data_IF_915384077758
#
_entry.id   IF_915384077758
#
_cell.length_a   1.000
_cell.length_b   1.000
_cell.length_c   1.000
_cell.angle_alpha   90.00
_cell.angle_beta   90.00
_cell.angle_gamma   90.00
#
_symmetry.space_group_name_H-M   'P 1'
#
loop_
_entity.id
_entity.type
_entity.pdbx_description
1 polymer ?
#
# COMPACT_ATOMS: atom_id res chain seq x y z
N UNK A 1 9.07 -9.20 -19.92
CA UNK A 1 9.35 -8.19 -18.64
C UNK A 1 9.82 -9.35 -17.70
N UNK A 2 10.61 -8.75 -16.95
CA UNK A 2 10.84 -9.94 -15.86
C UNK A 2 10.26 -10.80 -14.70
N UNK A 3 9.02 -9.68 -14.57
CA UNK A 3 7.91 -9.99 -14.01
C UNK A 3 7.56 -11.23 -14.73
N UNK A 4 7.17 -11.61 -15.93
CA UNK A 4 6.76 -13.04 -16.53
C UNK A 4 7.63 -13.96 -16.68
N UNK A 5 8.95 -13.70 -17.20
CA UNK A 5 9.70 -14.79 -17.10
C UNK A 5 10.20 -15.37 -15.50
N UNK A 6 9.75 -14.64 -14.48
CA UNK A 6 10.05 -15.33 -12.98
C UNK A 6 8.68 -15.87 -12.61
N UNK A 7 7.09 -15.35 -13.12
CA UNK A 7 6.06 -16.51 -13.00
C UNK A 7 6.37 -17.55 -13.63
N UNK A 8 6.76 -17.78 -15.25
CA UNK A 8 6.97 -18.45 -15.69
C UNK A 8 8.16 -19.31 -15.37
N UNK A 9 9.32 -19.14 -14.60
CA UNK A 9 10.28 -19.69 -14.55
C UNK A 9 9.43 -21.04 -13.35
N UNK A 10 8.89 -20.32 -11.74
CA UNK A 10 8.29 -20.46 -10.35
C UNK A 10 6.77 -21.06 -10.94
N UNK A 11 6.00 -21.34 -12.11
CA UNK A 11 4.98 -21.56 -12.49
C UNK A 11 4.48 -22.83 -11.57
N UNK A 12 5.21 -23.44 -11.08
CA UNK A 12 4.53 -24.28 -9.67
C UNK A 12 3.88 -23.77 -8.44
N UNK A 13 4.86 -23.06 -8.29
CA UNK A 13 4.65 -22.38 -6.78
C UNK A 13 3.74 -20.56 -6.84
N UNK A 14 3.59 -20.34 -7.80
CA UNK A 14 3.37 -18.86 -8.31
C UNK A 14 2.82 -19.00 -10.01
N UNK A 15 1.63 -18.05 -9.26
CA UNK A 15 0.42 -17.72 -10.40
C UNK A 15 0.38 -16.35 -11.02
N UNK A 16 0.37 -15.49 -11.39
CA UNK A 16 -0.40 -14.35 -12.16
C UNK A 16 -1.55 -14.20 -11.95
N UNK A 17 -2.08 -13.10 -11.19
CA UNK A 17 -3.60 -12.72 -10.72
C UNK A 17 -4.11 -11.42 -12.07
N UNK A 18 -5.45 -11.63 -12.44
CA UNK A 18 -5.86 -10.69 -13.37
C UNK A 18 -7.32 -10.79 -12.90
N UNK A 19 -8.42 -11.47 -11.98
CA UNK A 19 -9.24 -11.27 -11.42
C UNK A 19 -9.39 -12.20 -10.39
N UNK A 20 -10.09 -12.32 -9.51
CA UNK A 20 -10.48 -12.68 -7.81
C UNK A 20 -10.64 -13.92 -8.29
N UNK A 21 -10.95 -14.66 -9.29
CA UNK A 21 -11.24 -16.41 -9.51
C UNK A 21 -10.11 -16.99 -9.85
N UNK A 22 -8.86 -16.29 -10.06
CA UNK A 22 -7.35 -16.77 -10.44
C UNK A 22 -6.80 -16.88 -8.79
N UNK A 23 -7.43 -15.91 -8.09
CA UNK A 23 -7.12 -16.15 -6.54
C UNK A 23 -7.48 -17.52 -5.88
N UNK A 24 -8.58 -17.26 -5.98
CA UNK A 24 -9.85 -18.79 -5.83
C UNK A 24 -9.20 -19.89 -6.25
N UNK A 25 -8.95 -20.14 -7.75
CA UNK A 25 -7.83 -21.32 -8.02
C UNK A 25 -6.72 -21.33 -7.75
N UNK A 26 -5.68 -20.29 -7.54
CA UNK A 26 -4.48 -20.51 -7.22
C UNK A 26 -4.31 -21.23 -5.69
N UNK A 27 -5.34 -20.85 -5.22
CA UNK A 27 -5.49 -21.14 -3.40
C UNK A 27 -5.72 -22.71 -3.46
N UNK A 28 -7.13 -23.07 -4.49
CA UNK A 28 -6.97 -24.49 -4.17
C UNK A 28 -5.97 -25.48 -4.71
N UNK A 29 -4.83 -24.91 -6.15
CA UNK A 29 -4.01 -25.56 -6.23
C UNK A 29 -2.63 -25.39 -5.37
N UNK A 30 -2.76 -24.76 -4.21
CA UNK A 30 -1.85 -24.46 -3.45
C UNK A 30 -0.31 -23.41 -3.55
N UNK A 31 -1.61 -22.21 -4.98
CA UNK A 31 0.15 -21.71 -5.34
C UNK A 31 -0.20 -20.22 -4.86
N UNK A 32 1.41 -19.34 -4.98
CA UNK A 32 1.19 -17.99 -4.51
C UNK A 32 0.24 -17.40 -5.51
N UNK A 33 -0.54 -16.75 -5.38
CA UNK A 33 -1.21 -15.13 -6.30
C UNK A 33 -0.10 -14.05 -6.23
N UNK A 34 -0.01 -13.68 -7.13
CA UNK A 34 0.92 -12.50 -7.99
C UNK A 34 0.21 -11.67 -8.60
N UNK A 35 -0.20 -10.60 -8.01
CA UNK A 35 -1.12 -9.39 -8.54
C UNK A 35 -0.19 -7.99 -8.92
N UNK A 36 -0.04 -7.90 -10.24
CA UNK A 36 0.60 -7.23 -10.92
C UNK A 36 0.46 -5.43 -10.43
N UNK A 37 1.37 -4.55 -9.97
CA UNK A 37 1.20 -3.38 -9.56
C UNK A 37 2.19 -2.00 -10.18
N UNK A 38 1.69 -1.28 -10.43
CA UNK A 38 2.53 0.04 -10.98
C UNK A 38 2.46 0.86 -9.81
N UNK A 39 3.65 1.13 -9.49
CA UNK A 39 4.39 1.72 -8.34
C UNK A 39 4.93 3.03 -9.21
N UNK A 40 4.57 4.48 -9.04
CA UNK A 40 5.24 5.60 -9.63
C UNK A 40 4.26 5.94 -10.95
N UNK A 41 3.54 6.81 -11.10
CA UNK A 41 2.71 7.58 -11.96
C UNK A 41 3.34 8.10 -13.20
N UNK A 42 4.49 8.62 -13.15
CA UNK A 42 5.44 8.86 -14.34
C UNK A 42 5.73 8.36 -15.54
N UNK A 43 5.50 7.16 -15.45
CA UNK A 43 5.49 5.52 -16.54
C UNK A 43 4.24 5.71 -17.39
N UNK A 44 2.95 6.23 -16.63
CA UNK A 44 1.96 6.21 -17.40
C UNK A 44 1.20 7.82 -17.49
N UNK A 45 2.16 8.47 -16.97
CA UNK A 45 1.44 10.48 -16.88
C UNK A 45 0.93 11.25 -17.89
N UNK A 46 1.74 11.04 -18.94
CA UNK A 46 1.05 11.37 -20.45
C UNK A 46 0.66 10.93 -21.35
N UNK A 47 0.02 9.75 -21.11
CA UNK A 47 -1.04 9.32 -22.15
C UNK A 47 -1.74 8.40 -21.29
N UNK A 48 -3.44 8.29 -21.05
CA UNK A 48 -3.85 6.95 -20.38
C UNK A 48 -3.73 6.15 -21.59
N UNK A 49 -3.60 5.42 -22.58
CA UNK A 49 -2.82 4.44 -23.68
C UNK A 49 -2.23 4.11 -22.76
N UNK A 50 -1.27 4.45 -22.47
CA UNK A 50 -0.33 4.04 -21.50
C UNK A 50 -0.56 3.00 -20.22
N UNK A 51 -1.64 3.27 -19.78
CA UNK A 51 -2.38 2.45 -18.51
C UNK A 51 -3.01 1.58 -19.36
N UNK A 52 -3.81 1.72 -20.41
CA UNK A 52 -4.10 0.47 -20.77
C UNK A 52 -3.12 -1.02 -21.55
N UNK A 53 -2.15 -0.27 -22.05
CA UNK A 53 -1.28 -1.31 -22.49
C UNK A 53 -0.80 -2.15 -20.90
N UNK A 54 -0.12 -1.49 -20.07
CA UNK A 54 -0.35 -1.71 -18.47
C UNK A 54 -1.09 -2.51 -17.61
N UNK A 55 -2.91 -2.59 -17.96
CA UNK A 55 -3.93 -3.00 -17.49
C UNK A 55 -3.68 -4.65 -18.71
N UNK A 56 -3.56 -4.44 -20.11
CA UNK A 56 -3.47 -5.70 -20.82
C UNK A 56 -2.62 -6.60 -20.69
N UNK A 57 -1.22 -6.00 -19.88
CA UNK A 57 -0.03 -7.25 -19.33
C UNK A 57 -0.16 -7.71 -17.91
N UNK A 58 -1.32 -7.25 -17.53
CA UNK A 58 -1.80 -7.68 -16.05
C UNK A 58 -1.79 -6.49 -15.11
N UNK A 59 -1.29 -5.55 -15.18
CA UNK A 59 -1.83 -4.71 -14.00
C UNK A 59 -3.14 -4.83 -13.52
N UNK A 60 -3.02 -4.27 -11.98
CA UNK A 60 -4.72 -4.45 -11.57
C UNK A 60 -4.66 -3.21 -10.45
N UNK A 61 -3.42 -2.69 -10.16
CA UNK A 61 -3.39 -1.72 -9.00
C UNK A 61 -2.37 -0.40 -9.59
N UNK A 62 -2.17 0.72 -9.14
CA UNK A 62 -1.09 1.45 -9.98
C UNK A 62 -1.19 2.75 -8.51
N UNK A 63 -0.30 3.79 -8.65
CA UNK A 63 0.15 4.78 -7.22
C UNK A 63 0.00 5.74 -8.60
N UNK A 64 -0.04 6.89 -8.04
CA UNK A 64 -0.13 8.04 -8.37
C UNK A 64 1.31 8.67 -8.55
N UNK A 65 2.23 9.20 -7.21
CA UNK A 65 3.27 9.37 -7.56
C UNK A 65 4.08 8.50 -6.45
N UNK A 66 5.34 8.33 -6.37
CA UNK A 66 6.35 8.03 -5.91
C UNK A 66 7.21 9.09 -4.75
N UNK A 67 7.93 9.32 -4.85
CA UNK A 67 8.85 10.43 -3.68
C UNK A 67 9.04 12.08 -4.65
N UNK A 68 8.61 11.61 -5.97
CA UNK A 68 8.81 12.79 -6.51
C UNK A 68 7.16 13.32 -7.18
N UNK A 69 7.34 14.71 -7.37
CA UNK A 69 6.15 15.75 -8.08
C UNK A 69 6.59 14.79 -9.27
N UNK A 70 5.05 14.91 -10.41
CA UNK A 70 5.39 14.06 -11.47
C UNK A 70 3.87 15.11 -12.17
N UNK A 71 3.45 14.85 -13.41
CA UNK A 71 1.93 15.64 -14.33
C UNK A 71 0.70 15.29 -13.16
N UNK A 72 0.60 14.07 -12.60
CA UNK A 72 -0.28 13.52 -11.62
C UNK A 72 -0.86 14.27 -10.44
N UNK A 73 0.18 14.57 -9.71
CA UNK A 73 0.45 14.69 -8.72
C UNK A 73 1.57 15.15 -7.59
N UNK A 74 1.37 15.36 -6.60
CA UNK A 74 2.58 15.52 -5.39
C UNK A 74 2.41 14.47 -4.71
N UNK A 75 3.80 13.98 -3.84
CA UNK A 75 3.71 12.88 -3.13
C UNK A 75 3.54 13.48 -2.00
N UNK A 76 3.83 12.49 -0.87
CA UNK A 76 3.46 13.02 0.58
C UNK A 76 5.12 13.75 1.17
N UNK A 77 6.19 13.27 0.48
CA UNK A 77 7.69 13.51 0.83
C UNK A 77 8.32 13.49 -0.60
N UNK A 78 9.24 14.18 -0.96
CA UNK A 78 10.14 14.23 -1.96
C UNK A 78 11.06 15.22 -1.76
N UNK A 79 12.07 14.89 -2.08
CA UNK A 79 13.46 15.56 -2.14
C UNK A 79 13.89 16.56 -3.42
N UNK A 80 13.78 17.71 -2.85
CA UNK A 80 14.35 18.69 -3.69
C UNK A 80 15.71 19.30 -3.57
N UNK A 81 16.41 18.73 -4.93
CA UNK A 81 17.28 18.61 -5.73
C UNK A 81 18.26 20.01 -5.69
N UNK A 82 17.71 21.27 -5.40
CA UNK A 82 17.97 22.59 -5.94
C UNK A 82 18.19 23.19 -4.77
N UNK A 83 16.97 23.06 -3.33
CA UNK A 83 17.21 23.06 -1.83
C UNK A 83 18.19 22.16 -1.33
N UNK A 84 18.17 20.78 -1.98
CA UNK A 84 18.80 19.89 -1.31
C UNK A 84 18.39 19.74 0.23
N UNK A 85 17.09 19.65 0.40
CA UNK A 85 16.57 19.18 1.21
C UNK A 85 14.92 18.41 0.85
N UNK A 86 14.22 17.52 2.48
CA UNK A 86 13.31 16.37 1.64
C UNK A 86 12.12 17.75 2.34
N UNK A 87 11.03 17.63 0.54
CA UNK A 87 10.01 18.73 1.16
C UNK A 87 8.63 18.02 1.28
N UNK A 88 7.70 18.13 2.00
CA UNK A 88 6.22 17.40 2.11
C UNK A 88 5.43 18.47 1.41
N UNK A 89 4.81 18.18 0.56
CA UNK A 89 3.52 18.75 -0.46
C UNK A 89 2.07 19.13 0.95
N UNK A 90 2.49 18.79 1.86
CA UNK A 90 1.15 19.19 2.76
C UNK A 90 -0.35 18.70 2.16
N UNK A 91 -1.42 19.51 3.16
CA UNK A 91 -2.79 19.49 2.40
C UNK A 91 -3.61 19.75 1.19
N UNK A 92 -2.60 21.20 1.29
CA UNK A 92 -2.77 21.69 -0.25
C UNK A 92 -2.70 21.14 -1.60
N UNK A 93 -1.48 20.36 -1.52
CA UNK A 93 -0.93 20.05 -3.17
C UNK A 93 -2.06 18.76 -3.02
N UNK A 94 -3.17 18.64 -4.05
CA UNK A 94 -3.66 17.60 -4.35
C UNK A 94 -3.54 17.31 -5.97
N UNK A 95 -4.60 16.74 -6.53
CA UNK A 95 -4.01 15.65 -7.71
C UNK A 95 -3.84 16.75 -8.95
N UNK A 96 -3.59 16.75 -9.48
CA UNK A 96 -3.40 17.42 -11.14
C UNK A 96 -4.55 17.55 -11.79
N UNK A 97 -5.08 17.75 -12.95
CA UNK A 97 -6.00 17.81 -13.75
C UNK A 97 -5.91 16.24 -14.59
N UNK A 98 -4.46 16.62 -15.05
CA UNK A 98 -4.13 14.62 -15.00
C UNK A 98 -4.51 13.78 -14.41
N UNK A 99 -3.93 13.79 -13.09
CA UNK A 99 -4.50 12.70 -12.15
C UNK A 99 -5.40 12.57 -11.75
N UNK A 100 -6.82 13.56 -11.74
CA UNK A 100 -7.87 13.36 -12.12
C UNK A 100 -8.39 12.71 -13.25
N UNK A 101 -8.19 13.05 -14.20
CA UNK A 101 -8.17 12.10 -15.57
C UNK A 101 -8.09 10.81 -15.22
N UNK A 102 -6.72 10.57 -15.13
CA UNK A 102 -6.13 9.01 -14.50
C UNK A 102 -6.59 8.13 -13.41
N UNK A 103 -7.11 9.04 -12.57
CA UNK A 103 -8.33 8.21 -11.61
C UNK A 103 -9.92 7.46 -12.38
N UNK A 104 -9.95 8.66 -12.88
CA UNK A 104 -11.17 7.91 -14.00
C UNK A 104 -11.02 7.32 -14.91
N UNK A 105 -9.99 6.96 -15.61
CA UNK A 105 -9.24 6.27 -16.44
C UNK A 105 -9.05 4.59 -15.77
N UNK A 106 -8.24 4.64 -14.56
CA UNK A 106 -8.02 3.65 -13.32
C UNK A 106 -9.43 3.17 -13.34
N UNK A 107 -10.38 3.66 -12.91
CA UNK A 107 -11.63 2.82 -12.66
C UNK A 107 -12.14 2.53 -13.71
N UNK A 108 -12.30 3.30 -15.24
CA UNK A 108 -12.85 2.89 -16.20
C UNK A 108 -12.46 1.31 -16.54
N UNK A 109 -11.03 0.83 -16.44
CA UNK A 109 -10.13 0.04 -16.90
C UNK A 109 -10.53 -1.14 -15.42
N UNK A 110 -10.79 -1.25 -14.69
CA UNK A 110 -10.86 -1.70 -13.20
C UNK A 110 -9.38 -1.72 -12.65
N UNK A 111 -8.58 -0.68 -12.74
CA UNK A 111 -7.09 -0.66 -11.98
C UNK A 111 -7.84 -0.23 -10.49
N UNK A 112 -7.14 -0.68 -9.56
CA UNK A 112 -7.33 -0.11 -7.64
C UNK A 112 -6.40 1.14 -8.10
N UNK A 113 -6.99 2.54 -7.53
CA UNK A 113 -5.86 3.01 -7.18
C UNK A 113 -5.35 3.06 -5.43
N UNK A 114 -4.42 3.19 -5.93
CA UNK A 114 -3.07 3.37 -4.49
C UNK A 114 -2.80 4.64 -4.09
N UNK A 115 -3.19 5.41 -2.79
CA UNK A 115 -2.75 6.49 -2.73
C UNK A 115 -1.68 6.11 -1.76
N UNK A 116 -0.56 5.31 -1.23
CA UNK A 116 0.75 5.19 -1.31
C UNK A 116 1.49 6.36 -1.87
N UNK A 117 2.04 6.75 -1.05
CA UNK A 117 2.88 8.14 -1.49
C UNK A 117 2.28 9.36 -2.32
N UNK A 118 1.20 9.27 -1.81
CA UNK A 118 0.25 10.48 -2.42
C UNK A 118 0.36 11.63 -1.63
N UNK A 119 0.14 12.97 -1.48
CA UNK A 119 0.67 13.76 -0.89
C UNK A 119 -1.51 13.71 0.00
N UNK A 120 -1.53 14.59 0.73
CA UNK A 120 -2.25 14.36 2.08
C UNK A 120 -3.64 15.42 0.90
N UNK A 121 -3.47 15.99 0.11
CA UNK A 121 -3.99 17.06 -0.88
C UNK A 121 -4.41 16.04 -1.85
N UNK A 122 -3.88 15.17 -2.19
CA UNK A 122 -3.84 14.56 -3.39
C UNK A 122 -4.94 12.91 -2.75
N UNK A 123 -4.52 12.58 -1.60
CA UNK A 123 -5.50 11.47 -0.77
C UNK A 123 -7.11 12.33 -0.49
N UNK A 124 -7.47 13.22 0.02
CA UNK A 124 -8.74 13.70 -0.27
C UNK A 124 -9.60 14.18 -1.72
N UNK A 125 -8.37 14.44 -2.48
CA UNK A 125 -8.81 14.48 -4.02
C UNK A 125 -9.54 12.65 -4.32
N UNK A 126 -9.00 11.87 -4.44
CA UNK A 126 -9.07 10.94 -4.30
C UNK A 126 -10.07 10.03 -3.71
N UNK A 127 -10.74 10.57 -2.06
CA UNK A 127 -11.33 10.36 -1.62
C UNK A 127 -12.65 10.69 -2.03
N UNK A 128 -12.86 12.26 -2.33
CA UNK A 128 -13.76 13.04 -3.38
C UNK A 128 -14.55 11.75 -4.44
N UNK A 129 -13.60 11.99 -5.21
CA UNK A 129 -13.38 12.05 -6.81
C UNK A 129 -14.22 10.20 -7.40
N UNK A 130 -13.15 9.63 -6.97
CA UNK A 130 -13.50 8.31 -6.68
C UNK A 130 -14.86 7.43 -6.48
N UNK A 131 -15.15 6.67 -7.29
CA UNK A 131 -16.08 6.10 -7.20
C UNK A 131 -16.25 4.21 -6.84
N UNK A 132 -14.99 3.97 -6.37
CA UNK A 132 -14.84 2.44 -6.19
C UNK A 132 -14.20 2.53 -4.80
N UNK A 133 -14.00 1.65 -4.02
CA UNK A 133 -13.09 1.83 -2.98
C UNK A 133 -11.73 2.11 -4.02
N UNK A 134 -10.62 2.54 -2.77
CA UNK A 134 -9.28 2.78 -3.44
C UNK A 134 -8.28 2.21 -2.09
N UNK A 135 -7.08 1.79 -2.10
CA UNK A 135 -6.09 1.25 -1.06
C UNK A 135 -5.01 2.08 -0.90
N UNK A 136 -4.49 1.96 0.44
CA UNK A 136 -3.02 2.42 0.76
C UNK A 136 -2.27 0.92 0.43
N UNK A 137 -1.55 0.86 0.06
CA UNK A 137 -1.17 -0.62 -0.41
C UNK A 137 0.37 -0.77 0.64
N UNK A 138 0.69 0.67 1.41
CA UNK A 138 2.30 0.21 2.47
C UNK A 138 1.95 1.69 3.23
N UNK A 139 1.23 1.97 3.77
CA UNK A 139 0.81 3.02 5.04
C UNK A 139 1.07 2.67 6.39
N UNK A 140 1.54 3.80 7.62
CA UNK A 140 1.00 3.18 8.88
C UNK A 140 0.44 4.68 9.18
N UNK A 141 0.05 4.26 10.24
CA UNK A 141 -0.87 5.77 11.39
C UNK A 141 0.36 6.57 11.89
N UNK A 142 -0.07 7.91 11.22
CA UNK A 142 0.69 9.26 11.62
C UNK A 142 0.44 9.52 12.94
N UNK A 143 -0.33 9.45 13.52
CA UNK A 143 -0.96 9.07 15.26
C UNK A 143 0.56 8.52 16.29
N UNK A 144 0.85 7.24 15.08
CA UNK A 144 1.79 6.87 16.38
C UNK A 144 3.35 7.30 15.53
N UNK A 145 3.46 7.60 14.46
CA UNK A 145 4.72 8.14 13.92
C UNK A 145 4.54 9.96 13.23
N UNK A 146 3.84 10.69 13.68
CA UNK A 146 4.04 12.13 13.56
C UNK A 146 4.70 12.66 12.71
N UNK A 147 6.30 12.37 12.66
CA UNK A 147 7.39 12.79 11.64
C UNK A 147 7.41 11.89 10.28
N UNK A 148 6.48 11.10 10.22
CA UNK A 148 6.25 10.54 8.98
C UNK A 148 5.32 11.08 8.30
N UNK A 149 5.46 11.80 7.39
CA UNK A 149 4.99 12.18 6.27
C UNK A 149 3.79 11.20 5.59
N UNK A 150 4.32 10.05 5.07
CA UNK A 150 4.54 8.94 4.73
C UNK A 150 2.78 8.68 5.09
N UNK A 151 2.99 8.43 6.55
CA UNK A 151 1.72 7.58 6.84
C UNK A 151 0.28 8.54 7.07
N UNK A 152 -0.63 7.59 7.04
CA UNK A 152 -1.99 8.31 7.18
C UNK A 152 -2.42 8.71 8.62
N UNK A 153 -2.97 10.35 8.42
CA UNK A 153 -3.74 10.91 9.60
C UNK A 153 -5.01 9.93 9.98
N UNK A 154 -5.37 10.33 11.19
CA UNK A 154 -6.40 9.27 11.36
C UNK A 154 -7.60 9.69 10.83
N UNK A 155 -7.87 11.02 9.94
CA UNK A 155 -9.16 11.44 9.38
C UNK A 155 -8.75 10.78 8.32
N UNK A 156 -7.56 10.55 7.74
CA UNK A 156 -7.61 9.77 6.57
C UNK A 156 -7.50 8.38 6.81
N UNK A 157 -7.43 7.78 7.64
CA UNK A 157 -7.83 6.16 7.97
C UNK A 157 -9.37 5.47 7.68
N UNK A 158 -9.93 6.89 9.28
CA UNK A 158 -11.00 6.68 9.02
C UNK A 158 -12.31 6.78 7.18
N UNK A 159 -11.92 7.79 6.57
CA UNK A 159 -12.74 7.74 5.66
C UNK A 159 -11.95 6.64 4.61
N UNK A 160 -10.68 6.42 4.43
CA UNK A 160 -10.28 4.66 3.61
C UNK A 160 -11.19 3.96 4.65
N UNK A 161 -11.57 3.29 5.72
CA UNK A 161 -12.30 2.29 6.01
C UNK A 161 -13.87 2.81 5.86
N UNK A 162 -14.27 3.65 5.71
CA UNK A 162 -15.64 3.83 5.38
C UNK A 162 -16.29 3.59 3.92
N UNK A 163 -14.80 4.25 2.96
CA UNK A 163 -14.47 3.70 1.53
C UNK A 163 -15.36 2.36 1.27
N UNK A 164 -14.41 1.51 2.08
CA UNK A 164 -14.54 0.18 1.99
C UNK A 164 -13.36 -0.32 1.87
N UNK A 165 -12.00 1.17 1.73
CA UNK A 165 -10.35 0.37 1.51
C UNK A 165 -10.05 -0.41 2.58
N UNK A 166 -8.61 -0.70 1.96
CA UNK A 166 -7.24 -1.58 3.18
C UNK A 166 -6.37 -0.91 2.89
N UNK A 167 -5.73 -0.47 4.30
CA UNK A 167 -4.29 -0.11 3.78
C UNK A 167 -3.56 -1.29 4.59
N UNK A 168 -2.14 -1.34 3.80
CA UNK A 168 -1.15 -2.42 4.05
C UNK A 168 -0.10 -1.57 5.55
N UNK A 169 0.12 -2.58 6.38
CA UNK A 169 1.14 -1.90 7.10
C UNK A 169 2.32 -1.95 6.82
N UNK A 170 3.23 -1.15 6.66
CA UNK A 170 4.80 -0.85 5.98
C UNK A 170 5.69 -1.37 6.66
N UNK A 171 6.34 -2.31 6.76
CA UNK A 171 7.81 -2.28 7.93
C UNK A 171 8.66 -1.33 8.14
N UNK A 172 8.65 -0.41 7.08
CA UNK A 172 9.91 0.78 6.93
C UNK A 172 10.04 0.94 8.54
N UNK A 173 10.73 0.95 9.58
CA UNK A 173 11.24 1.30 10.66
C UNK A 173 10.80 2.80 11.12
N UNK A 174 11.43 3.58 10.02
CA UNK A 174 10.80 5.28 10.21
C UNK A 174 9.99 5.36 9.99
N UNK A 175 8.95 4.28 9.73
CA UNK A 175 7.33 5.00 9.34
C UNK A 175 6.58 4.49 10.93
N UNK A 176 7.47 3.29 11.50
CA UNK A 176 6.60 2.44 12.23
C UNK A 176 6.46 3.40 13.43
N UNK A 177 8.34 4.02 14.11
CA UNK A 177 7.92 4.79 15.20
C UNK A 177 8.71 6.12 15.22
N UNK A 178 8.03 7.00 16.30
CA UNK A 178 8.69 8.24 16.68
C UNK A 178 10.08 8.08 16.77
N UNK A 179 10.79 9.16 16.03
CA UNK A 179 12.21 9.96 16.53
C UNK A 179 13.17 8.85 16.07
N UNK A 180 12.64 7.42 15.47
CA UNK A 180 13.77 6.80 14.72
C UNK A 180 15.00 7.07 14.25
N UNK A 181 16.09 7.08 14.96
CA UNK A 181 17.52 6.60 14.18
C UNK A 181 18.41 6.11 13.46
N UNK A 182 18.56 5.86 12.16
CA UNK A 182 19.44 5.12 11.57
C UNK A 182 20.42 4.65 12.48
N UNK A 183 20.64 3.00 12.22
CA UNK A 183 21.37 2.26 13.30
C UNK A 183 21.79 2.08 14.36
N UNK A 184 20.74 2.71 14.99
CA UNK A 184 20.79 2.67 16.85
C UNK A 184 19.48 1.68 16.76
N UNK A 185 18.63 1.92 16.59
CA UNK A 185 17.36 1.05 16.88
C UNK A 185 16.71 0.74 16.14
N UNK A 186 16.54 -1.17 15.67
CA UNK A 186 15.59 -1.46 14.85
C UNK A 186 14.54 -1.25 15.30
N UNK A 187 13.29 -1.64 14.34
CA UNK A 187 12.16 -1.39 14.92
C UNK A 187 11.61 -3.17 15.72
N UNK A 188 10.66 -3.41 16.73
CA UNK A 188 10.57 -4.47 17.12
C UNK A 188 9.42 -5.12 16.77
N UNK A 189 9.20 -6.21 16.46
CA UNK A 189 7.44 -7.08 16.32
C UNK A 189 6.44 -6.43 17.46
N UNK A 190 7.07 -5.97 18.71
CA UNK A 190 5.45 -4.64 19.10
C UNK A 190 5.44 -3.38 18.67
N UNK A 191 6.29 -2.87 18.22
CA UNK A 191 5.88 -1.81 17.23
C UNK A 191 4.97 -1.81 16.53
N UNK A 192 4.89 -3.10 15.39
CA UNK A 192 4.11 -2.67 13.97
C UNK A 192 3.15 -3.67 14.82
N UNK A 193 2.54 -4.07 16.10
CA UNK A 193 1.71 -4.77 16.43
C UNK A 193 0.49 -3.69 17.13
N UNK A 194 1.57 -2.41 17.69
CA UNK A 194 0.97 -1.29 18.42
C UNK A 194 0.51 -0.57 17.36
N UNK A 195 1.33 0.04 15.67
CA UNK A 195 0.62 -0.18 14.68
C UNK A 195 -0.86 -0.11 14.11
N UNK A 196 -0.72 -1.69 14.33
CA UNK A 196 -1.70 -2.64 13.98
C UNK A 196 -2.97 -2.30 14.71
N UNK A 197 -2.88 -2.29 16.37
CA UNK A 197 -3.90 -1.85 17.40
C UNK A 197 -4.59 -0.88 17.11
N UNK A 198 -3.54 0.08 16.39
CA UNK A 198 -3.70 2.02 16.40
C UNK A 198 -4.56 1.74 15.29
N UNK A 199 -4.73 0.87 14.77
CA UNK A 199 -5.40 1.22 12.81
C UNK A 199 -6.35 0.75 13.20
N UNK A 200 -6.62 -0.38 14.01
CA UNK A 200 -8.32 -1.36 14.13
C UNK A 200 -8.67 -0.31 15.30
N UNK A 201 -8.70 0.57 16.29
CA UNK A 201 -9.18 1.30 16.83
C UNK A 201 -9.68 2.52 16.15
N UNK A 202 -8.77 2.96 14.94
CA UNK A 202 -8.92 4.42 14.36
C UNK A 202 -10.24 4.17 13.16
N UNK A 203 -9.92 2.68 12.63
CA UNK A 203 -10.48 2.34 11.17
C UNK A 203 -11.55 1.18 11.19
N UNK A 204 -11.43 0.38 12.31
CA UNK A 204 -12.20 -0.40 12.69
C UNK A 204 -11.06 -2.00 12.14
N UNK A 205 -11.29 -3.37 12.35
CA UNK A 205 -11.13 -4.48 12.19
C UNK A 205 -10.16 -4.87 10.34
N UNK A 206 -11.45 -4.17 9.53
CA UNK A 206 -11.60 -4.76 8.31
C UNK A 206 -10.89 -3.48 7.33
N UNK A 207 -10.11 -2.89 7.84
CA UNK A 207 -8.91 -1.78 6.95
C UNK A 207 -7.80 -2.01 7.10
N UNK A 208 -7.07 -2.94 7.69
CA UNK A 208 -5.55 -3.32 7.84
C UNK A 208 -5.42 -4.63 7.24
N UNK A 209 -4.29 -4.15 6.45
CA UNK A 209 -3.89 -5.91 6.04
C UNK A 209 -2.04 -5.75 6.00
N UNK A 210 -1.58 -6.64 5.37
CA UNK A 210 -0.11 -6.28 5.13
C UNK A 210 1.04 -5.70 4.07
N UNK A 211 1.47 -4.56 4.46
CA UNK A 211 1.91 -4.00 2.85
C UNK A 211 3.50 -3.92 3.44
N UNK A 212 4.35 -4.89 3.41
CA UNK A 212 5.76 -5.03 3.69
C UNK A 212 6.57 -4.29 3.78
N UNK A 213 6.69 -4.17 2.19
CA UNK A 213 7.95 -3.23 1.64
C UNK A 213 8.62 -3.35 1.49
N UNK A 214 9.60 -5.05 1.20
CA UNK A 214 10.49 -5.75 2.37
C UNK A 214 11.63 -5.11 1.13
N UNK A 215 11.34 -5.33 0.06
CA UNK A 215 12.93 -4.60 -1.57
C UNK A 215 12.81 -3.06 -1.73
N UNK A 216 11.69 -2.44 -1.02
CA UNK A 216 11.40 -1.25 -1.47
C UNK A 216 11.82 -0.46 0.13
N UNK A 217 12.51 -0.79 1.01
CA UNK A 217 12.91 -0.58 2.39
C UNK A 217 14.17 -0.63 2.43
N UNK A 218 14.82 0.47 3.03
CA UNK A 218 16.29 0.26 3.79
C UNK A 218 16.67 -0.66 5.21
N UNK A 219 15.59 -0.76 5.96
CA UNK A 219 15.58 -1.33 7.03
C UNK A 219 14.15 -1.64 7.45
N UNK A 220 14.21 -3.34 7.33
CA UNK A 220 13.13 -3.97 8.02
C UNK A 220 13.21 -4.02 9.44
N UNK A 221 12.22 -4.81 10.20
CA UNK A 221 12.23 -4.91 11.86
C UNK A 221 13.47 -5.98 11.62
N UNK A 222 13.97 -5.57 13.02
CA UNK A 222 15.55 -6.19 13.29
C UNK A 222 15.07 -7.98 13.16
N UNK A 223 13.88 -8.48 14.07
CA UNK A 223 13.50 -9.78 14.17
C UNK A 223 12.58 -10.45 12.80
N UNK A 224 12.33 -9.52 11.26
CA UNK A 224 11.52 -10.03 11.27
C UNK A 224 12.11 -9.21 9.27
N UNK A 225 13.41 -9.85 9.16
CA UNK A 225 13.86 -9.39 7.59
C UNK A 225 13.65 -9.75 6.19
N UNK A 226 12.99 -10.38 6.24
CA UNK A 226 11.99 -10.72 5.03
C UNK A 226 10.94 -11.24 4.94
N UNK A 227 10.19 -12.22 4.21
CA UNK A 227 8.79 -12.77 4.27
C UNK A 227 8.66 -14.36 5.17
N UNK A 228 10.10 -14.86 5.32
CA UNK A 228 9.90 -15.61 6.28
C UNK A 228 9.39 -15.34 7.80
N UNK A 229 9.78 -14.39 8.00
CA UNK A 229 9.45 -13.57 9.35
C UNK A 229 8.00 -13.35 9.60
N UNK A 230 6.75 -13.62 8.57
CA UNK A 230 5.41 -13.58 8.83
C UNK A 230 5.09 -14.22 9.67
N UNK A 231 4.93 -15.69 10.11
CA UNK A 231 5.06 -15.77 11.01
C UNK A 231 5.00 -15.70 12.29
N UNK A 232 6.43 -14.88 12.79
CA UNK A 232 7.14 -14.63 13.89
C UNK A 232 5.71 -13.76 14.02
N UNK A 233 5.44 -12.79 13.34
CA UNK A 233 4.29 -11.61 13.31
C UNK A 233 3.46 -12.14 14.02
N UNK A 234 2.55 -13.07 13.24
CA UNK A 234 1.25 -13.67 13.25
C UNK A 234 1.28 -14.37 15.25
N UNK A 235 2.57 -15.07 15.93
CA UNK A 235 2.65 -15.77 16.90
C UNK A 235 2.60 -14.68 17.98
N UNK A 236 3.54 -12.97 17.71
CA UNK A 236 3.42 -12.20 18.66
C UNK A 236 2.39 -11.38 18.48
N UNK A 237 1.76 -11.08 17.34
CA UNK A 237 0.02 -10.66 17.75
C UNK A 237 -0.58 -11.41 18.87
N UNK A 238 -0.76 -13.11 18.51
CA UNK A 238 -1.77 -13.82 19.29
C UNK A 238 -1.44 -13.62 21.05
N UNK A 239 0.55 -13.40 21.14
CA UNK A 239 0.95 -13.06 22.35
C UNK A 239 0.51 -11.83 23.46
N UNK A 240 0.25 -11.38 22.40
CA UNK A 240 -0.07 -9.34 22.59
C UNK A 240 -1.78 -9.37 23.06
N UNK A 241 -2.30 -10.53 22.94
CA UNK A 241 -3.51 -10.83 23.33
C UNK A 241 -4.55 -10.43 21.81
N UNK A 242 -4.18 -10.38 20.88
CA UNK A 242 -4.90 -10.28 19.77
C UNK A 242 -5.61 -11.52 19.29
N UNK A 243 -7.00 -11.85 18.74
CA UNK A 243 -7.76 -12.62 18.72
C UNK A 243 -6.80 -13.34 17.36
N UNK A 244 -6.99 -14.99 17.45
CA UNK A 244 -7.15 -14.82 15.95
C UNK A 244 -7.60 -14.99 14.67
N UNK A 245 -8.86 -14.56 14.72
CA UNK A 245 -9.91 -13.98 13.84
C UNK A 245 -9.56 -12.67 13.12
N UNK A 246 -9.02 -12.13 14.51
CA UNK A 246 -7.93 -10.72 14.28
C UNK A 246 -6.41 -11.16 13.21
N UNK A 247 -6.19 -11.66 13.89
CA UNK A 247 -4.63 -12.08 13.44
C UNK A 247 -5.38 -12.44 11.48
N UNK A 248 -6.06 -13.56 11.41
CA UNK A 248 -6.54 -13.86 10.10
C UNK A 248 -6.69 -12.79 9.09
N UNK A 249 -8.02 -11.60 9.72
CA UNK A 249 -7.65 -10.52 9.06
C UNK A 249 -7.08 -9.40 8.58
N UNK A 250 -5.94 -9.11 9.28
CA UNK A 250 -4.64 -8.79 9.28
C UNK A 250 -3.96 -9.05 7.74
N UNK A 251 -3.42 -10.47 8.55
CA UNK A 251 -2.66 -10.89 7.31
C UNK A 251 -3.10 -11.84 5.86
N UNK A 252 -4.41 -11.62 5.73
CA UNK A 252 -5.27 -12.01 4.31
C UNK A 252 -6.51 -11.66 3.90
N UNK A 253 -7.46 -11.94 5.49
CA UNK A 253 -9.19 -12.04 5.25
C UNK A 253 -9.49 -10.49 4.47
N UNK A 254 -9.05 -9.36 5.47
CA UNK A 254 -9.20 -7.44 4.60
C UNK A 254 -9.03 -7.82 3.15
N UNK A 255 -7.95 -7.54 2.84
CA UNK A 255 -7.25 -7.62 1.57
C UNK A 255 -7.99 -8.94 0.52
N UNK A 256 -8.12 -9.76 0.97
CA UNK A 256 -9.26 -10.89 0.08
C UNK A 256 -10.28 -10.03 -0.20
N UNK A 257 -10.79 -9.61 1.10
CA UNK A 257 -12.97 -9.36 0.62
C UNK A 257 -12.48 -7.70 0.18
N UNK A 258 -11.24 -7.07 -0.34
CA UNK A 258 -10.92 -6.02 -0.52
C UNK A 258 -11.14 -6.25 -2.04
N UNK A 259 -10.02 -7.30 -2.54
CA UNK A 259 -9.80 -7.24 -4.25
C UNK A 259 -10.87 -8.29 -4.60
N UNK A 260 -11.90 -9.34 -3.48
CA UNK A 260 -13.30 -9.83 -4.00
C UNK A 260 -14.52 -8.79 -4.86
N UNK A 261 -13.90 -7.16 -4.51
CA UNK A 261 -15.27 -6.58 -4.67
C UNK A 261 -14.27 -5.73 -5.55
N UNK A 262 -13.11 -5.63 -6.01
CA UNK A 262 -12.73 -4.52 -6.79
C UNK A 262 -11.67 -5.26 -7.98
N UNK A 263 -11.37 -6.45 -8.29
CA UNK A 263 -11.00 -7.32 -9.10
C UNK A 263 -12.38 -8.11 -9.75
#
# INVERSE_FOLDING_TARGET
>A
MLFQEEIKKNSQDIAQVFTYKDIEENEKNGKISALLSLEEGAIYQREPQMLRKFYEQGVRMATFTWNYENDLGYPNRFYNPLEQKMWSAGETAGLKEKGLEMLEEMEALGIIPDVSHLSDGGFYDVAKYAKRPFLASHSNARGIAPNAARNLTDDMIRILAEKGGVMGLNFCVSFVRENWKPKEDGALLSELIRQIKYIICVGGEECIGLGSDFDGIEEAPSEMKNAAGLPLLAEAMEREGMLYSQVEKVFFKNVKRFLKENL
#
